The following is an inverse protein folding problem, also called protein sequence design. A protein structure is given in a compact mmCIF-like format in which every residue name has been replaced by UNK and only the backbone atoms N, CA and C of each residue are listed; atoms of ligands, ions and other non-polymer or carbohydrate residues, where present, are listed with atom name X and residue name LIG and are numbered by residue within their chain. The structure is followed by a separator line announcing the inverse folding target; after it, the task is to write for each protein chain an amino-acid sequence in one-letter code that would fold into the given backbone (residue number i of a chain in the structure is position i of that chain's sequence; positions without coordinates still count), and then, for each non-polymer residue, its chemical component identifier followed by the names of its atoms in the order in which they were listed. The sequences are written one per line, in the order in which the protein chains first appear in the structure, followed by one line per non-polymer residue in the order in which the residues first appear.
data_IF_125013102972
#
_entry.id   IF_125013102972
#
_cell.length_a   1.000
_cell.length_b   1.000
_cell.length_c   1.000
_cell.angle_alpha   90.00
_cell.angle_beta   90.00
_cell.angle_gamma   90.00
#
_symmetry.space_group_name_H-M   'P 1'
#
loop_
_entity.id
_entity.type
_entity.pdbx_description
1 polymer ?
#
# COMPACT_ATOMS: atom_id res chain seq x y z
N UNK A 1 3.35 -27.61 4.96
CA UNK A 1 2.39 -26.83 3.96
C UNK A 1 2.65 -25.51 3.52
N UNK A 2 2.65 -25.55 2.60
CA UNK A 2 3.23 -23.71 2.31
C UNK A 2 1.67 -22.76 2.10
N UNK A 3 1.78 -21.30 2.22
CA UNK A 3 0.41 -20.52 1.35
C UNK A 3 0.59 -19.50 0.83
N UNK A 4 0.34 -19.14 -0.26
CA UNK A 4 0.82 -17.58 -0.69
C UNK A 4 -0.49 -17.27 -1.81
N UNK A 5 -0.55 -15.81 -2.26
CA UNK A 5 -1.24 -15.40 -2.61
C UNK A 5 -0.82 -15.15 -3.84
N UNK A 6 0.30 -15.73 -4.64
CA UNK A 6 0.80 -15.73 -5.64
C UNK A 6 0.79 -15.27 -7.19
N UNK A 7 0.79 -13.78 -7.31
CA UNK A 7 0.80 -13.00 -7.89
C UNK A 7 0.26 -13.43 -9.66
N UNK A 8 0.97 -14.37 -10.44
CA UNK A 8 1.12 -15.07 -11.20
C UNK A 8 -0.45 -15.80 -11.08
N UNK A 9 -0.77 -16.50 -9.76
CA UNK A 9 -1.98 -17.81 -9.49
C UNK A 9 -3.12 -16.76 -9.83
N UNK A 10 -3.01 -16.02 -8.87
CA UNK A 10 -3.71 -14.68 -8.50
C UNK A 10 -4.38 -13.83 -9.98
N UNK A 11 -3.25 -14.13 -11.20
CA UNK A 11 -3.61 -13.07 -12.67
C UNK A 11 -4.23 -14.63 -13.49
N UNK A 12 -3.84 -15.51 -13.15
CA UNK A 12 -4.51 -16.78 -13.92
C UNK A 12 -5.87 -16.82 -13.35
N UNK A 13 -6.09 -16.58 -11.73
CA UNK A 13 -7.61 -17.17 -11.59
C UNK A 13 -8.38 -16.07 -11.64
N UNK A 14 -7.96 -14.44 -12.22
CA UNK A 14 -8.93 -13.26 -11.96
C UNK A 14 -9.18 -13.06 -13.26
N UNK A 15 -9.57 -13.94 -14.12
CA UNK A 15 -10.13 -13.67 -15.55
C UNK A 15 -11.18 -14.65 -15.92
N UNK A 16 -12.07 -13.88 -16.77
CA UNK A 16 -13.23 -14.58 -17.21
C UNK A 16 -13.10 -16.40 -17.29
N UNK A 17 -12.34 -16.75 -18.05
CA UNK A 17 -12.05 -18.24 -17.75
C UNK A 17 -11.06 -18.33 -17.18
N UNK A 18 -10.65 -17.78 -16.00
CA UNK A 18 -9.85 -18.02 -14.82
C UNK A 18 -10.24 -19.70 -14.26
N UNK A 19 -11.00 -20.03 -14.20
CA UNK A 19 -11.65 -20.72 -13.45
C UNK A 19 -11.33 -22.16 -14.19
N UNK A 20 -11.91 -22.39 -15.47
CA UNK A 20 -11.25 -23.08 -16.55
C UNK A 20 -9.98 -23.80 -16.83
N UNK A 21 -9.09 -21.97 -17.48
CA UNK A 21 -7.52 -22.50 -16.74
C UNK A 21 -6.82 -22.94 -15.76
N UNK A 22 -7.51 -22.86 -14.94
CA UNK A 22 -6.76 -23.55 -13.36
C UNK A 22 -7.04 -25.21 -13.18
N UNK A 23 -8.87 -25.31 -13.98
CA UNK A 23 -8.96 -26.93 -13.88
C UNK A 23 -8.20 -27.84 -15.33
N UNK A 24 -7.81 -26.41 -16.18
CA UNK A 24 -6.91 -27.37 -17.21
C UNK A 24 -5.56 -27.90 -17.05
N UNK A 25 -5.22 -26.65 -16.12
CA UNK A 25 -3.63 -26.40 -15.57
C UNK A 25 -3.49 -27.45 -13.87
N UNK A 26 -4.39 -27.59 -13.27
CA UNK A 26 -4.45 -28.07 -12.11
C UNK A 26 -4.91 -28.78 -11.45
N UNK A 27 -6.55 -29.34 -12.02
CA UNK A 27 -7.42 -30.03 -11.97
C UNK A 27 -6.91 -31.94 -11.56
N UNK A 28 -5.60 -32.36 -11.95
CA UNK A 28 -5.68 -33.29 -11.71
C UNK A 28 -4.52 -33.84 -10.91
N UNK A 29 -3.69 -32.39 -10.20
CA UNK A 29 -2.57 -32.27 -8.96
C UNK A 29 -3.57 -31.72 -7.55
N UNK A 30 -4.46 -31.21 -8.31
CA UNK A 30 -4.89 -30.30 -6.62
C UNK A 30 -6.47 -30.05 -6.60
N UNK A 31 -6.70 -30.04 -5.36
CA UNK A 31 -8.15 -29.71 -5.15
C UNK A 31 -8.67 -28.59 -5.49
N UNK A 32 -9.36 -27.91 -6.51
CA UNK A 32 -9.74 -26.38 -6.75
C UNK A 32 -11.16 -26.40 -5.79
N UNK A 33 -10.92 -25.20 -5.17
CA UNK A 33 -12.15 -24.79 -4.18
C UNK A 33 -12.79 -23.54 -4.75
N UNK A 34 -13.73 -23.86 -5.21
CA UNK A 34 -14.32 -22.50 -5.70
C UNK A 34 -14.46 -21.30 -4.67
N UNK A 35 -14.62 -20.26 -5.17
CA UNK A 35 -14.48 -18.83 -3.96
C UNK A 35 -15.76 -18.94 -3.09
N UNK A 36 -15.14 -19.19 -1.97
CA UNK A 36 -15.73 -19.44 -0.33
C UNK A 36 -15.31 -18.17 0.50
N UNK A 37 -16.12 -17.20 1.24
CA UNK A 37 -15.50 -16.13 2.04
C UNK A 37 -14.68 -16.75 2.76
N UNK A 38 -13.44 -16.12 3.07
CA UNK A 38 -12.48 -16.80 4.39
C UNK A 38 -12.77 -16.97 5.43
N UNK A 39 -12.93 -17.95 6.20
CA UNK A 39 -13.49 -18.37 7.26
C UNK A 39 -13.49 -19.99 7.89
N UNK A 40 -14.70 -20.39 8.84
CA UNK A 40 -14.88 -21.09 8.91
C UNK A 40 -15.38 -22.05 7.25
N UNK A 41 -16.68 -21.70 6.61
CA UNK A 41 -16.80 -22.32 6.00
C UNK A 41 -15.94 -22.15 4.97
N UNK A 42 -15.38 -21.49 4.26
CA UNK A 42 -14.35 -22.23 4.05
C UNK A 42 -12.95 -23.07 4.15
N UNK A 43 -12.63 -23.49 5.31
CA UNK A 43 -12.27 -24.43 5.99
C UNK A 43 -12.52 -25.86 6.11
N UNK A 44 -14.20 -25.53 6.01
CA UNK A 44 -15.06 -26.84 5.94
C UNK A 44 -15.60 -27.25 4.49
N UNK A 45 -15.43 -26.14 3.58
CA UNK A 45 -15.58 -26.79 2.21
C UNK A 45 -14.29 -27.29 1.50
N UNK A 46 -13.09 -26.55 2.02
CA UNK A 46 -11.58 -27.29 1.84
C UNK A 46 -11.95 -29.31 2.62
N UNK A 47 -12.00 -28.64 3.70
CA UNK A 47 -12.17 -30.30 4.19
C UNK A 47 -12.86 -31.08 3.39
N UNK A 48 -14.26 -30.86 3.30
CA UNK A 48 -14.96 -31.70 2.53
C UNK A 48 -14.64 -31.87 0.91
N UNK A 49 -14.19 -31.16 0.43
CA UNK A 49 -13.56 -31.57 -0.56
C UNK A 49 -11.86 -31.56 -1.02
N UNK A 50 -11.69 -32.37 -0.02
CA UNK A 50 -10.14 -32.85 0.52
C UNK A 50 -10.50 -34.44 0.10
N UNK A 51 -9.89 -35.19 -0.85
CA UNK A 51 -10.06 -37.15 -0.41
C UNK A 51 -9.88 -37.70 0.35
N UNK A 52 -10.88 -38.32 1.24
CA UNK A 52 -10.52 -38.75 2.44
C UNK A 52 -10.43 -40.20 2.25
N UNK A 53 -10.09 -40.85 1.19
CA UNK A 53 -10.16 -42.15 1.41
C UNK A 53 -9.84 -42.43 -0.94
N UNK A 54 -8.58 -42.66 -1.10
CA UNK A 54 -8.25 -43.43 -2.55
C UNK A 54 -6.57 -43.44 -2.74
N UNK A 55 -6.53 -43.88 -3.90
CA UNK A 55 -5.09 -43.61 -4.33
C UNK A 55 -4.72 -41.99 -4.79
N UNK A 56 -5.35 -40.81 -5.30
CA UNK A 56 -5.29 -39.66 -5.62
C UNK A 56 -4.25 -39.26 -3.93
N UNK A 57 -3.59 -38.48 -4.26
CA UNK A 57 -2.77 -37.61 -3.23
C UNK A 57 -2.53 -36.53 -3.84
N UNK A 58 -4.26 -35.38 -3.52
CA UNK A 58 -3.23 -34.37 -4.14
C UNK A 58 -2.32 -33.55 -3.67
N UNK A 59 -1.47 -32.36 -4.81
CA UNK A 59 -0.62 -31.61 -4.05
C UNK A 59 -0.63 -30.58 -3.04
N UNK A 60 -1.98 -30.44 -3.10
CA UNK A 60 -2.26 -28.80 -2.29
C UNK A 60 -4.16 -28.42 -2.65
N UNK A 61 -4.52 -27.14 -2.29
CA UNK A 61 -5.66 -26.42 -2.55
C UNK A 61 -4.97 -25.38 -3.69
N UNK A 62 -6.25 -25.23 -4.66
CA UNK A 62 -6.31 -23.99 -5.42
C UNK A 62 -7.52 -22.98 -4.65
N UNK A 63 -7.51 -22.15 -3.75
CA UNK A 63 -8.41 -21.49 -3.59
C UNK A 63 -8.97 -20.69 -4.62
N UNK A 64 -9.85 -20.75 -5.06
CA UNK A 64 -9.81 -19.69 -6.32
C UNK A 64 -10.41 -18.07 -6.04
N UNK A 65 -9.87 -17.19 -6.48
CA UNK A 65 -9.45 -15.73 -6.33
C UNK A 65 -9.35 -15.12 -4.79
N UNK A 66 -7.96 -16.57 -4.34
CA UNK A 66 -7.82 -16.47 -3.15
C UNK A 66 -6.27 -16.37 -3.12
N UNK A 67 -5.45 -18.01 -3.31
CA UNK A 67 -4.10 -18.31 -3.36
C UNK A 67 -4.13 -19.71 -3.67
N UNK A 68 -3.05 -20.43 -2.82
CA UNK A 68 -2.22 -21.44 -3.38
C UNK A 68 -2.07 -22.43 -2.09
N UNK A 69 -2.60 -23.30 -1.51
CA UNK A 69 -1.84 -24.18 -0.77
C UNK A 69 -0.97 -25.22 -1.31
N UNK A 70 0.44 -25.91 -0.76
CA UNK A 70 0.94 -26.81 -1.32
C UNK A 70 1.53 -27.92 -0.18
N UNK A 71 1.34 -28.80 -0.27
CA UNK A 71 1.57 -30.27 0.59
C UNK A 71 2.29 -30.87 0.04
N UNK A 72 3.02 -31.29 1.18
CA UNK A 72 4.46 -32.45 1.03
C UNK A 72 5.19 -32.89 1.98
N UNK A 73 5.30 -34.46 1.99
CA UNK A 73 6.50 -35.40 3.42
C UNK A 73 7.19 -34.35 3.83
N UNK A 74 8.29 -33.72 3.19
CA UNK A 74 8.69 -32.29 3.17
C UNK A 74 8.57 -31.28 2.96
N UNK A 75 9.26 -30.67 3.71
CA UNK A 75 8.94 -28.73 3.31
C UNK A 75 9.58 -28.38 2.28
N UNK A 76 10.59 -29.24 1.49
CA UNK A 76 11.44 -29.21 0.24
C UNK A 76 10.33 -29.77 -0.86
N UNK A 77 10.12 -30.41 -0.58
CA UNK A 77 8.58 -31.15 -1.47
C UNK A 77 7.36 -30.23 -1.46
N UNK A 78 6.66 -29.39 -0.45
CA UNK A 78 5.81 -28.48 -0.68
C UNK A 78 6.50 -27.36 -1.25
N UNK A 79 7.57 -27.02 -1.32
CA UNK A 79 8.29 -25.82 -2.00
C UNK A 79 8.35 -26.21 -3.37
N UNK A 80 8.96 -27.13 -3.78
CA UNK A 80 9.24 -27.34 -4.82
C UNK A 80 7.58 -27.38 -5.69
N UNK A 81 6.74 -28.66 -4.84
CA UNK A 81 5.45 -28.42 -5.94
C UNK A 81 4.71 -26.53 -6.26
N UNK A 82 4.88 -25.92 -4.85
CA UNK A 82 4.55 -24.77 -4.35
C UNK A 82 5.18 -23.73 -5.61
N UNK A 83 6.40 -23.96 -6.22
CA UNK A 83 7.35 -23.30 -7.53
C UNK A 83 7.08 -23.51 -8.98
N UNK A 84 6.74 -24.81 -8.66
CA UNK A 84 6.39 -25.72 -10.13
C UNK A 84 4.62 -25.27 -10.29
N UNK A 85 4.32 -25.03 -9.69
CA UNK A 85 2.84 -24.21 -9.70
C UNK A 85 2.26 -23.25 -9.90
N UNK A 86 2.88 -22.16 -9.47
CA UNK A 86 3.64 -20.95 -10.06
C UNK A 86 4.37 -20.18 -10.94
N UNK A 87 5.07 -21.14 -10.97
CA UNK A 87 6.27 -21.34 -12.96
C UNK A 87 4.81 -21.43 -13.86
N UNK A 88 4.17 -22.45 -13.40
CA UNK A 88 3.01 -23.06 -14.86
C UNK A 88 2.08 -21.87 -15.00
N UNK A 89 1.35 -21.04 -13.43
CA UNK A 89 0.73 -20.25 -13.74
C UNK A 89 1.37 -19.04 -14.54
N UNK A 90 2.32 -18.52 -14.27
CA UNK A 90 3.73 -17.91 -14.66
C UNK A 90 3.40 -17.89 -16.35
N UNK A 91 3.45 -18.59 -16.82
CA UNK A 91 4.15 -19.35 -17.98
C UNK A 91 2.23 -19.17 -18.97
N UNK A 92 1.56 -19.61 -18.40
CA UNK A 92 0.16 -19.45 -18.90
C UNK A 92 -0.39 -18.32 -19.11
N UNK A 93 0.01 -16.87 -18.19
CA UNK A 93 -0.63 -15.35 -18.27
C UNK A 93 0.32 -14.61 -18.96
N UNK A 94 1.57 -15.55 -18.92
CA UNK A 94 3.26 -14.28 -19.03
C UNK A 94 3.13 -13.26 -17.93
N UNK A 95 3.51 -14.07 -17.11
CA UNK A 95 3.67 -12.90 -15.87
C UNK A 95 5.00 -12.62 -15.75
N UNK A 96 5.69 -11.80 -15.89
CA UNK A 96 7.06 -11.18 -15.58
C UNK A 96 6.55 -10.40 -13.62
N UNK A 97 7.53 -10.89 -13.33
CA UNK A 97 7.58 -10.15 -11.90
C UNK A 97 8.21 -8.48 -12.06
N UNK A 98 7.62 -7.90 -11.39
CA UNK A 98 7.97 -6.35 -11.87
C UNK A 98 9.79 -6.10 -11.52
N UNK A 99 10.46 -5.67 -12.41
CA UNK A 99 11.55 -5.41 -12.15
C UNK A 99 11.70 -4.19 -11.33
N UNK A 100 12.91 -4.27 -10.42
CA UNK A 100 12.84 -2.72 -9.47
C UNK A 100 12.93 -1.75 -10.96
N UNK A 101 12.49 -0.89 -11.43
CA UNK A 101 12.90 0.37 -12.46
C UNK A 101 13.35 1.63 -11.58
N UNK A 102 14.26 1.92 -12.54
CA UNK A 102 15.07 3.49 -12.39
C UNK A 102 13.42 4.36 -12.64
N UNK A 103 13.35 4.70 -10.92
CA UNK A 103 12.49 5.82 -11.16
C UNK A 103 12.71 7.26 -11.61
N UNK A 104 12.50 6.97 -13.11
CA UNK A 104 12.23 8.72 -13.72
C UNK A 104 10.75 9.83 -12.66
N UNK A 105 11.32 10.37 -12.26
CA UNK A 105 10.93 11.24 -11.11
C UNK A 105 10.15 12.52 -12.22
N UNK A 106 9.20 12.41 -12.58
CA UNK A 106 8.35 13.77 -13.21
C UNK A 106 7.96 14.89 -12.15
N UNK A 107 8.75 15.68 -12.07
CA UNK A 107 8.30 16.99 -11.27
C UNK A 107 7.21 16.99 -11.18
N UNK A 108 6.56 17.07 -10.66
CA UNK A 108 4.92 17.64 -9.77
C UNK A 108 4.59 19.06 -8.93
N UNK A 109 3.46 19.11 -9.00
CA UNK A 109 3.77 20.77 -7.84
C UNK A 109 3.14 19.93 -6.89
N UNK A 110 4.07 20.17 -5.78
CA UNK A 110 3.93 19.84 -4.14
C UNK A 110 3.24 20.71 -3.90
N UNK A 111 2.59 21.52 -4.34
CA UNK A 111 1.12 22.33 -3.11
C UNK A 111 -0.15 21.91 -4.05
N UNK A 112 0.04 20.98 -4.85
CA UNK A 112 -1.43 20.14 -5.54
C UNK A 112 -1.25 18.90 -4.73
N UNK A 113 -0.37 18.42 -4.07
CA UNK A 113 -0.46 17.26 -3.46
C UNK A 113 -0.58 17.54 -1.97
N UNK A 114 0.01 18.73 -1.67
CA UNK A 114 -0.19 18.91 -0.31
C UNK A 114 -2.22 19.57 -0.15
N UNK A 115 -2.61 19.75 -1.23
CA UNK A 115 -3.99 20.12 -0.95
C UNK A 115 -4.67 19.09 -1.42
N UNK A 116 -4.57 18.19 -1.84
CA UNK A 116 -4.98 16.87 -1.81
C UNK A 116 -5.25 16.26 -0.62
N UNK A 117 -3.89 16.18 -0.06
CA UNK A 117 -3.87 15.36 1.08
C UNK A 117 -4.74 16.19 2.39
N UNK A 118 -4.20 17.28 2.32
CA UNK A 118 -5.21 17.95 3.06
C UNK A 118 -7.04 17.76 3.35
N UNK A 119 -7.55 18.56 2.21
CA UNK A 119 -8.80 18.06 1.90
C UNK A 119 -9.26 16.17 2.12
N UNK A 120 -8.41 15.29 1.88
CA UNK A 120 -8.49 13.88 2.14
C UNK A 120 -8.50 13.72 3.54
N UNK A 121 -7.66 14.16 4.52
CA UNK A 121 -7.65 14.40 5.91
C UNK A 121 -8.76 15.14 6.46
N UNK A 122 -9.28 16.19 5.77
CA UNK A 122 -10.25 16.88 6.39
C UNK A 122 -11.24 15.78 5.92
N UNK A 123 -11.49 15.12 5.27
CA UNK A 123 -12.96 14.35 5.28
C UNK A 123 -12.97 13.22 5.49
N UNK A 124 -11.83 12.71 5.99
CA UNK A 124 -11.39 11.11 6.82
C UNK A 124 -11.86 11.54 8.08
N UNK A 125 -11.66 12.80 8.78
CA UNK A 125 -12.10 13.44 10.02
C UNK A 125 -10.67 13.07 10.74
N UNK A 126 -9.23 12.50 10.26
CA UNK A 126 -8.18 12.49 10.62
C UNK A 126 -6.75 12.74 10.18
N UNK A 127 -5.93 13.17 10.40
CA UNK A 127 -4.65 13.44 9.42
C UNK A 127 -4.39 12.42 8.85
N UNK A 128 -3.84 12.37 7.90
CA UNK A 128 -3.39 11.51 6.76
C UNK A 128 -1.94 10.96 6.64
N UNK A 129 -1.19 10.28 6.62
CA UNK A 129 0.15 10.77 5.08
C UNK A 129 -0.31 10.46 3.78
N UNK A 130 0.31 10.68 2.96
CA UNK A 130 0.37 10.21 1.33
C UNK A 130 2.16 9.21 1.10
N UNK A 131 1.71 8.71 0.26
CA UNK A 131 3.07 8.45 -0.41
C UNK A 131 2.96 8.21 -1.79
N UNK A 132 3.99 8.60 -2.93
CA UNK A 132 4.05 9.04 -4.19
C UNK A 132 4.55 7.53 -4.43
N UNK A 133 3.87 7.03 -5.64
CA UNK A 133 5.18 5.76 -5.93
C UNK A 133 5.04 6.39 -8.11
N UNK A 134 6.09 6.92 -8.13
CA UNK A 134 6.06 6.99 -9.74
C UNK A 134 6.91 6.39 -10.65
N UNK A 135 7.21 4.96 -10.30
CA UNK A 135 7.80 3.75 -10.72
C UNK A 135 7.03 3.86 -12.36
N UNK A 136 8.01 3.36 -13.10
CA UNK A 136 7.60 3.41 -14.65
C UNK A 136 6.28 2.45 -15.04
N UNK A 137 6.62 1.46 -13.51
CA UNK A 137 5.18 0.41 -14.06
C UNK A 137 3.99 1.27 -13.71
N UNK A 138 3.46 1.78 -12.35
CA UNK A 138 2.57 2.76 -11.82
C UNK A 138 2.06 3.91 -12.61
N UNK A 139 3.33 4.37 -13.35
CA UNK A 139 2.81 5.38 -14.14
C UNK A 139 1.90 5.16 -15.31
N UNK A 140 2.79 4.22 -16.03
CA UNK A 140 2.44 3.51 -17.01
C UNK A 140 0.63 2.88 -16.99
N UNK A 141 0.49 2.33 -15.84
CA UNK A 141 -0.62 1.76 -15.27
C UNK A 141 -1.68 2.57 -15.54
N UNK A 142 -1.70 3.82 -14.55
CA UNK A 142 -2.44 5.01 -14.15
C UNK A 142 -2.56 6.23 -15.75
N UNK A 143 -1.61 5.74 -16.69
CA UNK A 143 -2.18 6.52 -17.85
C UNK A 143 -2.84 5.75 -19.21
N UNK A 144 -3.03 4.44 -18.78
CA UNK A 144 -3.49 3.51 -19.73
C UNK A 144 -4.93 4.20 -20.16
N UNK A 145 -5.13 3.92 -21.30
CA UNK A 145 -6.89 4.43 -21.55
C UNK A 145 -8.04 3.62 -20.75
N UNK A 146 -7.66 2.53 -20.50
CA UNK A 146 -8.74 1.98 -19.89
C UNK A 146 -8.74 1.45 -18.30
N UNK A 147 -7.72 2.73 -17.76
CA UNK A 147 -7.30 2.24 -16.21
C UNK A 147 -8.90 2.18 -15.89
N UNK A 148 -10.08 3.39 -16.00
CA UNK A 148 -11.09 3.81 -15.38
C UNK A 148 -12.20 2.25 -15.48
N UNK A 149 -11.55 1.41 -16.25
CA UNK A 149 -12.43 -0.18 -16.47
C UNK A 149 -11.42 -1.33 -15.40
N UNK A 150 -10.27 -1.30 -15.92
CA UNK A 150 -9.62 -2.90 -15.60
C UNK A 150 -9.63 -2.36 -14.04
N UNK A 151 -9.33 -1.23 -13.78
CA UNK A 151 -8.67 -0.56 -11.77
C UNK A 151 -10.50 -0.70 -10.98
N UNK A 152 -11.30 -0.62 -11.85
CA UNK A 152 -12.74 -0.69 -11.37
C UNK A 152 -13.48 -1.94 -10.76
N UNK A 153 -12.84 -2.61 -10.87
CA UNK A 153 -13.51 -3.90 -10.49
C UNK A 153 -13.07 -4.59 -9.27
N UNK A 154 -12.20 -4.27 -8.55
CA UNK A 154 -12.49 -4.86 -7.23
C UNK A 154 -10.71 -5.05 -6.91
N UNK A 155 -9.85 -5.61 -5.78
CA UNK A 155 -8.93 -6.09 -5.57
C UNK A 155 -8.66 -7.32 -6.13
N UNK A 156 -7.24 -7.48 -6.06
CA UNK A 156 -6.95 -8.90 -6.46
C UNK A 156 -7.04 -9.94 -5.92
N UNK A 157 -7.35 -10.20 -4.36
CA UNK A 157 -7.42 -10.91 -3.68
C UNK A 157 -8.68 -10.02 -2.46
N UNK A 158 -9.71 -10.71 -1.66
CA UNK A 158 -10.72 -10.31 -1.29
C UNK A 158 -9.95 -9.22 0.02
N UNK A 159 -8.96 -9.71 0.87
CA UNK A 159 -8.26 -10.01 1.98
C UNK A 159 -7.97 -8.18 1.82
N UNK A 160 -7.30 -8.14 0.80
CA UNK A 160 -6.51 -6.30 0.30
C UNK A 160 -7.46 -5.52 0.53
N UNK A 161 -8.74 -5.66 0.33
CA UNK A 161 -9.68 -4.81 0.59
C UNK A 161 -9.89 -3.99 1.90
N UNK A 162 -9.60 -4.41 3.06
CA UNK A 162 -9.35 -3.37 4.28
C UNK A 162 -7.79 -2.82 4.09
N UNK A 163 -6.81 -2.73 3.25
CA UNK A 163 -5.74 -2.04 3.09
C UNK A 163 -6.08 -1.02 1.71
N UNK A 164 -6.49 -1.96 0.92
CA UNK A 164 -6.72 -0.46 -0.11
C UNK A 164 -8.02 -0.05 -0.93
N UNK A 165 -8.93 -0.70 0.02
CA UNK A 165 -10.33 -0.34 -0.25
C UNK A 165 -11.20 -0.91 -1.19
N UNK A 166 -12.19 -1.29 -1.75
CA UNK A 166 -12.63 -2.18 -2.95
C UNK A 166 -12.81 -1.64 -4.11
N UNK A 167 -12.19 0.03 -4.62
CA UNK A 167 -11.63 1.11 -5.33
C UNK A 167 -10.92 1.89 -5.42
N UNK A 168 -9.67 1.78 -6.06
CA UNK A 168 -8.89 3.22 -6.47
C UNK A 168 -9.34 4.27 -6.77
N UNK A 169 -9.53 5.52 -5.92
CA UNK A 169 -10.06 6.36 -7.44
C UNK A 169 -8.90 6.85 -8.52
N UNK A 170 -9.82 7.00 -9.69
CA UNK A 170 -9.23 7.73 -10.81
C UNK A 170 -9.12 8.96 -11.16
N UNK A 171 -7.93 10.01 -10.83
CA UNK A 171 -7.92 11.06 -10.78
C UNK A 171 -8.17 11.64 -9.64
N UNK A 172 -8.58 12.79 -9.14
CA UNK A 172 -8.51 13.70 -8.22
C UNK A 172 -9.87 13.98 -7.16
N UNK A 173 -11.13 13.51 -7.89
CA UNK A 173 -12.60 14.19 -7.41
C UNK A 173 -13.32 13.43 -6.23
N UNK A 174 -12.44 13.84 -4.70
CA UNK A 174 -12.70 12.84 -3.77
C UNK A 174 -14.40 12.92 -3.54
N UNK A 175 -14.78 13.91 -4.05
CA UNK A 175 -16.48 14.05 -3.65
C UNK A 175 -16.96 13.30 -4.83
N UNK A 176 -16.86 12.70 -5.74
CA UNK A 176 -17.11 12.03 -6.62
C UNK A 176 -16.36 10.27 -6.23
N UNK A 177 -15.51 10.28 -5.52
CA UNK A 177 -15.61 8.69 -4.62
C UNK A 177 -15.96 8.93 -3.32
N UNK A 178 -15.99 9.68 -2.65
CA UNK A 178 -16.99 9.64 -1.05
C UNK A 178 -18.45 9.15 -1.83
N UNK A 179 -18.71 9.69 -2.67
CA UNK A 179 -20.52 9.43 -2.84
C UNK A 179 -20.42 7.56 -3.31
N UNK A 180 -19.84 7.85 -4.73
CA UNK A 180 -19.93 5.83 -4.76
C UNK A 180 -19.50 5.00 -3.98
N UNK A 181 -18.72 5.85 -2.82
CA UNK A 181 -18.06 4.90 -1.55
C UNK A 181 -19.56 4.24 -0.73
N UNK A 182 -20.39 5.64 -0.46
CA UNK A 182 -21.30 5.51 0.70
C UNK A 182 -22.50 4.62 0.01
N UNK A 183 -22.56 5.44 -1.23
CA UNK A 183 -23.55 4.27 -2.36
C UNK A 183 -23.47 2.76 -2.01
N UNK A 184 -21.87 2.36 -2.82
CA UNK A 184 -21.77 1.11 -2.24
C UNK A 184 -21.93 0.23 -1.05
N UNK A 185 -22.05 1.10 0.29
CA UNK A 185 -21.79 0.82 1.71
C UNK A 185 -23.54 0.57 1.72
N UNK A 186 -23.99 1.37 1.25
CA UNK A 186 -25.91 1.68 1.26
C UNK A 186 -26.34 0.14 0.81
N UNK A 187 -26.20 0.44 -0.18
CA UNK A 187 -26.41 -1.11 -1.10
C UNK A 187 -26.28 -2.24 -0.46
N UNK A 188 -25.11 -2.61 0.44
CA UNK A 188 -24.70 -3.98 0.67
C UNK A 188 -24.95 -4.00 1.94
N UNK A 189 -25.02 -2.78 3.31
CA UNK A 189 -25.44 -2.69 4.36
C UNK A 189 -26.20 -3.50 5.13
N UNK A 190 -27.51 -3.74 4.64
CA UNK A 190 -28.00 -5.22 5.42
C UNK A 190 -27.76 -6.71 5.17
N UNK A 191 -27.08 -6.61 4.37
CA UNK A 191 -26.88 -8.29 4.05
C UNK A 191 -25.83 -9.12 5.19
N UNK A 192 -25.52 -8.48 6.14
CA UNK A 192 -24.69 -9.09 7.20
C UNK A 192 -25.82 -9.40 8.50
N UNK A 193 -26.97 -8.95 8.34
CA UNK A 193 -27.62 -8.99 9.22
C UNK A 193 -27.49 -8.22 10.99
N UNK A 194 -26.49 -7.50 11.26
CA UNK A 194 -25.57 -6.69 12.01
C UNK A 194 -25.23 -5.58 11.86
N UNK A 195 -25.42 -4.41 12.79
CA UNK A 195 -24.92 -2.97 12.50
C UNK A 195 -23.63 -2.97 12.08
N UNK A 196 -23.32 -2.33 11.27
CA UNK A 196 -22.05 -1.99 10.68
C UNK A 196 -21.40 -0.48 11.05
N UNK A 197 -20.30 -0.51 11.33
CA UNK A 197 -19.45 1.03 11.34
C UNK A 197 -19.07 1.32 10.12
N UNK A 198 -19.62 2.45 9.50
CA UNK A 198 -18.88 3.30 8.61
C UNK A 198 -17.40 3.49 8.57
N UNK A 199 -16.80 2.75 7.60
CA UNK A 199 -15.35 3.47 7.50
C UNK A 199 -15.40 4.98 6.60
N UNK A 200 -14.46 5.56 7.05
CA UNK A 200 -14.52 6.89 6.24
C UNK A 200 -14.16 6.84 4.48
N UNK A 201 -15.08 7.45 4.08
CA UNK A 201 -15.12 7.56 2.55
C UNK A 201 -13.90 8.17 1.92
N UNK A 202 -12.60 8.07 2.00
CA UNK A 202 -11.05 8.47 1.24
C UNK A 202 -10.98 7.00 0.27
N UNK A 203 -10.47 7.30 -0.57
CA UNK A 203 -9.63 6.08 -1.07
C UNK A 203 -8.11 5.85 0.02
N UNK A 204 -7.90 4.38 -0.68
CA UNK A 204 -6.61 4.74 0.06
C UNK A 204 -5.11 4.23 -1.01
N UNK A 205 -5.82 4.26 -2.47
CA UNK A 205 -5.09 4.32 -3.41
C UNK A 205 -6.01 5.03 -4.29
N UNK A 206 -5.08 6.19 -4.95
CA UNK A 206 -5.40 7.24 -6.31
C UNK A 206 -4.72 6.60 -7.35
N UNK A 207 -4.91 6.93 -8.71
CA UNK A 207 -4.52 6.73 -9.90
C UNK A 207 -4.60 7.99 -10.83
N UNK A 208 -3.41 8.85 -10.96
CA UNK A 208 -3.28 9.72 -11.81
C UNK A 208 -2.51 10.09 -12.65
N UNK A 209 -2.80 10.50 -13.72
CA UNK A 209 -1.75 10.11 -15.54
C UNK A 209 -0.83 11.19 -14.79
N UNK A 210 -0.61 12.24 -14.33
CA UNK A 210 0.47 13.03 -13.94
C UNK A 210 1.38 12.41 -12.52
N UNK A 211 0.69 12.12 -11.34
CA UNK A 211 1.03 11.84 -10.29
C UNK A 211 1.90 9.97 -10.32
N UNK A 212 1.02 9.51 -11.21
CA UNK A 212 1.31 7.58 -11.04
C UNK A 212 0.12 7.17 -9.74
N UNK A 213 1.04 6.66 -9.36
CA UNK A 213 0.31 6.06 -7.91
C UNK A 213 0.49 6.77 -6.98
N UNK A 214 -1.31 7.00 -6.11
CA UNK A 214 -0.38 8.16 -4.78
C UNK A 214 -1.57 6.83 -3.83
N UNK A 215 -0.34 6.72 -2.55
CA UNK A 215 -1.74 6.00 -1.49
C UNK A 215 -1.56 6.77 -0.35
N UNK A 216 -2.87 6.69 0.64
CA UNK A 216 -3.06 7.10 1.52
C UNK A 216 -3.26 6.42 3.25
N UNK A 217 -3.08 6.41 4.00
CA UNK A 217 -3.18 6.37 4.85
C UNK A 217 -2.89 6.59 6.84
N UNK A 218 -3.28 6.32 7.66
CA UNK A 218 -3.43 7.17 8.35
C UNK A 218 -2.07 7.40 9.34
N UNK A 219 -0.65 6.35 8.89
CA UNK A 219 0.45 6.60 9.44
C UNK A 219 1.10 6.21 7.97
N UNK A 220 2.84 6.12 7.81
CA UNK A 220 3.71 5.72 6.79
C UNK A 220 3.71 4.86 6.38
N UNK A 221 3.59 3.86 7.65
CA UNK A 221 3.30 2.38 7.34
C UNK A 221 2.16 1.88 6.45
N UNK A 222 1.25 2.30 7.20
CA UNK A 222 0.07 1.88 6.49
C UNK A 222 -0.24 2.51 4.60
N UNK A 223 0.26 3.75 4.70
CA UNK A 223 0.26 4.38 3.19
C UNK A 223 1.47 3.41 2.17
N UNK A 224 2.44 2.83 2.96
CA UNK A 224 3.69 1.99 1.90
C UNK A 224 2.84 0.73 2.39
N UNK A 225 1.90 -0.08 2.62
CA UNK A 225 1.69 -1.42 2.68
C UNK A 225 0.36 -1.24 2.01
N UNK A 226 -0.44 0.37 1.89
CA UNK A 226 -1.34 0.30 0.54
C UNK A 226 -0.55 0.08 -0.78
N UNK A 227 0.91 1.01 -0.60
CA UNK A 227 1.44 0.88 -1.91
C UNK A 227 1.97 -0.63 -2.45
N UNK A 228 2.34 -0.75 -1.55
CA UNK A 228 3.18 -2.17 -2.06
C UNK A 228 1.86 -3.49 -2.41
N UNK A 229 0.76 -3.25 -1.65
CA UNK A 229 -0.01 -4.14 -2.06
C UNK A 229 -0.82 -3.95 -3.59
N UNK A 230 -0.98 -2.73 -3.82
CA UNK A 230 -1.38 -2.39 -5.11
C UNK A 230 -0.52 -2.64 -6.41
N UNK A 231 0.96 -2.33 -6.11
CA UNK A 231 1.77 -2.66 -6.98
C UNK A 231 1.74 -4.18 -7.41
N UNK A 232 1.47 -5.41 -6.69
CA UNK A 232 1.10 -6.17 -6.60
C UNK A 232 0.12 -6.21 -7.54
N UNK A 233 -1.70 -5.45 -7.14
CA UNK A 233 -2.31 -5.51 -8.01
C UNK A 233 -2.44 -4.89 -9.32
N UNK A 234 -1.47 -4.30 -9.52
CA UNK A 234 -1.20 -3.37 -10.96
C UNK A 234 -0.71 -4.46 -11.54
N UNK A 235 0.22 -5.31 -11.38
CA UNK A 235 1.19 -6.45 -12.19
C UNK A 235 -0.17 -7.80 -12.30
N UNK A 236 -0.74 -7.97 -11.34
CA UNK A 236 -2.08 -8.97 -11.73
C UNK A 236 -2.84 -8.28 -12.56
N UNK A 237 -3.39 -7.18 -12.32
CA UNK A 237 -4.34 -6.45 -13.95
C UNK A 237 -3.43 -6.89 -15.20
N UNK A 238 -2.61 -6.14 -14.82
CA UNK A 238 -1.94 -6.33 -16.49
C UNK A 238 -1.68 -7.26 -17.28
N UNK A 239 -1.54 -8.22 -16.26
CA UNK A 239 -0.63 -9.73 -16.84
C UNK A 239 -2.56 -10.48 -17.24
N UNK A 240 -3.40 -10.59 -16.63
CA UNK A 240 -5.05 -10.65 -16.97
C UNK A 240 -5.43 -10.12 -17.79
N UNK A 241 -5.77 -8.76 -17.87
CA UNK A 241 -6.08 -7.88 -18.94
C UNK A 241 -5.47 -8.56 -20.66
N UNK A 242 -3.74 -8.51 -20.62
CA UNK A 242 -3.46 -8.70 -21.47
C UNK A 242 -3.22 -10.50 -22.11
N UNK A 243 -4.76 -10.94 -21.42
CA UNK A 243 -5.02 -12.29 -21.58
C UNK A 243 -6.83 -12.60 -21.30
N UNK A 244 -7.18 -12.05 -22.23
CA UNK A 244 -8.55 -12.42 -21.99
C UNK A 244 -9.36 -11.15 -21.48
N UNK A 245 -8.93 -10.49 -20.24
CA UNK A 245 -9.23 -9.44 -19.39
C UNK A 245 -9.16 -10.07 -17.67
N UNK A 246 -9.40 -8.81 -16.95
CA UNK A 246 -9.19 -8.87 -15.57
C UNK A 246 -10.61 -9.30 -15.10
N UNK A 247 -10.90 -9.92 -14.06
CA UNK A 247 -12.17 -10.04 -13.17
C UNK A 247 -12.03 -9.96 -11.90
N UNK A 248 -12.49 -9.16 -10.97
CA UNK A 248 -12.35 -9.39 -9.62
C UNK A 248 -13.77 -10.45 -8.92
N UNK A 249 -13.71 -10.16 -7.60
CA UNK A 249 -14.95 -10.60 -6.97
C UNK A 249 -15.95 -9.77 -7.24
N UNK A 250 -17.11 -10.18 -7.00
CA UNK A 250 -18.43 -9.23 -7.05
C UNK A 250 -18.32 -8.50 -6.25
N UNK A 251 -19.21 -6.79 -6.17
CA UNK A 251 -18.96 -5.80 -4.78
C UNK A 251 -19.49 -6.61 -3.71
N UNK A 252 -20.32 -7.94 -3.64
CA UNK A 252 -21.00 -8.13 -3.06
C UNK A 252 -19.98 -9.11 -2.00
N UNK A 253 -19.73 -9.83 -2.63
CA UNK A 253 -18.24 -10.73 -1.81
C UNK A 253 -17.08 -9.91 -1.15
N UNK A 254 -16.30 -9.02 -2.10
CA UNK A 254 -15.88 -7.76 -1.29
C UNK A 254 -16.32 -7.23 0.00
N UNK A 255 -17.62 -6.44 0.00
CA UNK A 255 -18.46 -6.09 1.22
C UNK A 255 -18.24 -7.34 1.90
N UNK A 256 -18.94 -8.51 1.88
CA UNK A 256 -18.58 -9.24 3.46
C UNK A 256 -17.41 -9.52 3.61
N UNK A 257 -16.28 -9.45 3.06
CA UNK A 257 -14.91 -9.18 3.27
C UNK A 257 -14.62 -7.72 4.27
N UNK A 258 -14.73 -6.74 3.69
CA UNK A 258 -14.77 -5.44 4.00
C UNK A 258 -15.29 -5.31 5.81
N UNK A 259 -16.38 -5.90 5.59
CA UNK A 259 -17.59 -5.37 6.97
C UNK A 259 -17.21 -6.73 7.86
N UNK A 260 -16.24 -7.75 7.30
CA UNK A 260 -16.09 -8.63 8.25
C UNK A 260 -15.40 -8.20 9.83
N UNK A 261 -16.26 -9.04 10.88
CA UNK A 261 -15.71 -7.99 12.37
C UNK A 261 -14.90 -8.83 12.53
N UNK A 262 -13.87 -9.68 12.24
CA UNK A 262 -12.48 -9.92 11.97
C UNK A 262 -11.37 -9.24 11.25
N UNK A 263 -11.55 -9.07 10.54
CA UNK A 263 -11.23 -7.95 9.33
C UNK A 263 -11.15 -6.54 10.12
N UNK A 264 -12.52 -6.27 10.52
CA UNK A 264 -13.00 -4.79 11.35
C UNK A 264 -11.75 -4.61 12.58
N UNK A 265 -11.67 -5.97 13.08
CA UNK A 265 -10.74 -6.13 14.69
C UNK A 265 -9.71 -5.91 14.61
N UNK A 266 -8.97 -6.24 13.21
CA UNK A 266 -7.40 -5.85 12.23
C UNK A 266 -6.93 -5.26 12.50
N UNK A 267 -8.10 -3.95 11.93
CA UNK A 267 -8.06 -2.51 12.22
C UNK A 267 -8.15 -1.71 13.39
N UNK A 268 -9.06 -1.87 14.24
CA UNK A 268 -9.56 -1.63 15.72
C UNK A 268 -7.96 -2.35 16.61
N UNK A 269 -7.02 -3.09 16.75
CA UNK A 269 -6.21 -3.23 17.14
C UNK A 269 -5.27 -3.05 17.32
N UNK A 270 -5.14 -1.77 16.36
CA UNK A 270 -4.45 -0.88 16.19
C UNK A 270 -4.12 -0.03 17.69
N UNK A 271 -2.84 -0.05 18.02
CA UNK A 271 -2.95 1.06 19.62
C UNK A 271 -3.81 2.16 18.98
N UNK A 272 -4.19 2.61 20.88
CA UNK A 272 -4.67 4.26 20.89
C UNK A 272 -4.21 5.30 19.85
N UNK A 273 -4.69 5.56 18.97
CA UNK A 273 -3.96 6.91 18.02
C UNK A 273 -2.99 7.69 18.90
N UNK A 274 -1.63 7.57 18.14
CA UNK A 274 -0.35 8.27 18.70
C UNK A 274 -0.85 9.77 18.51
N UNK A 275 -0.14 10.54 19.35
CA UNK A 275 -0.26 11.85 19.00
C UNK A 275 0.05 12.86 18.01
N UNK A 276 0.99 12.47 17.17
CA UNK A 276 1.25 12.69 15.71
C UNK A 276 1.08 11.69 14.72
N UNK A 277 0.29 10.96 15.02
CA UNK A 277 -0.29 9.77 14.16
C UNK A 277 -0.71 10.56 12.94
N UNK A 278 -0.69 10.46 11.59
CA UNK A 278 -1.13 10.62 10.36
C UNK A 278 -0.37 12.50 10.46
N UNK A 279 0.37 13.02 11.26
CA UNK A 279 1.32 14.10 11.21
C UNK A 279 2.63 14.07 10.27
N UNK A 280 3.26 14.87 9.31
CA UNK A 280 4.49 15.32 8.86
C UNK A 280 5.20 16.19 9.84
N UNK A 281 6.46 16.02 10.28
CA UNK A 281 7.30 16.87 10.85
C UNK A 281 8.78 17.52 10.03
N UNK A 282 8.79 18.56 9.61
CA UNK A 282 10.61 18.51 9.22
C UNK A 282 11.16 19.30 10.55
N UNK A 283 12.54 18.59 10.90
CA UNK A 283 13.24 18.86 11.91
C UNK A 283 14.63 19.14 11.50
N UNK A 284 15.52 20.24 12.01
CA UNK A 284 16.53 20.76 11.22
C UNK A 284 17.47 20.15 12.13
N UNK A 285 18.99 20.16 11.84
CA UNK A 285 19.46 19.26 12.86
C UNK A 285 19.17 18.24 13.60
N UNK A 286 18.77 17.46 12.87
CA UNK A 286 18.30 15.54 13.04
C UNK A 286 19.11 14.84 13.08
N UNK A 287 20.65 14.82 12.74
CA UNK A 287 21.96 14.31 12.68
C UNK A 287 21.81 13.87 14.35
N UNK A 288 21.99 14.77 15.08
CA UNK A 288 22.91 15.20 16.38
C UNK A 288 21.55 15.80 17.77
N UNK A 289 22.16 15.47 18.41
CA UNK A 289 21.80 16.49 19.86
C UNK A 289 19.98 16.57 19.88
N UNK A 290 19.71 17.99 19.94
CA UNK A 290 17.78 18.02 20.75
C UNK A 290 17.94 17.69 19.07
N UNK A 291 17.58 18.27 18.18
CA UNK A 291 16.75 17.35 16.62
C UNK A 291 16.91 16.14 16.54
N UNK A 292 17.52 15.33 17.00
CA UNK A 292 17.89 14.47 16.85
C UNK A 292 16.92 13.62 17.70
N UNK A 293 16.83 14.16 18.91
CA UNK A 293 16.04 13.56 20.22
C UNK A 293 14.59 14.07 19.68
N UNK A 294 14.53 15.26 19.25
CA UNK A 294 13.25 15.93 19.24
C UNK A 294 12.32 14.57 17.97
N UNK A 295 13.03 14.64 16.41
CA UNK A 295 12.91 13.52 15.78
C UNK A 295 12.41 12.39 16.31
N UNK A 296 13.29 11.71 17.07
CA UNK A 296 13.12 10.13 17.58
C UNK A 296 11.60 10.06 18.50
N UNK A 297 11.54 11.43 19.15
CA UNK A 297 10.21 11.61 19.84
C UNK A 297 8.52 11.87 18.98
N UNK A 298 9.17 12.27 17.76
CA UNK A 298 7.79 12.19 16.54
C UNK A 298 7.29 11.28 16.34
N UNK A 299 8.34 10.67 15.17
CA UNK A 299 8.50 9.07 15.35
C UNK A 299 7.98 8.37 16.09
N UNK A 300 8.10 8.04 17.39
CA UNK A 300 7.64 7.51 18.56
C UNK A 300 5.80 8.00 18.69
N UNK A 301 5.78 8.87 18.82
CA UNK A 301 4.58 9.61 18.93
C UNK A 301 3.39 9.43 17.14
N UNK A 302 4.17 8.71 15.97
CA UNK A 302 3.94 8.32 15.45
C UNK A 302 3.60 9.13 14.22
N UNK A 303 3.89 10.49 13.94
CA UNK A 303 4.27 11.26 13.05
C UNK A 303 5.22 10.19 11.86
N UNK A 304 5.53 10.95 10.78
CA UNK A 304 5.90 11.20 9.41
C UNK A 304 7.50 11.98 9.86
N UNK A 305 8.28 11.86 9.68
CA UNK A 305 9.66 13.37 9.68
C UNK A 305 10.53 12.89 8.91
N UNK A 306 11.30 14.15 8.11
CA UNK A 306 11.98 14.66 7.05
C UNK A 306 12.60 15.36 7.88
N UNK A 307 13.98 14.87 8.22
CA UNK A 307 15.21 15.26 8.98
C UNK A 307 16.32 16.24 8.22
N UNK A 308 16.62 17.16 8.25
CA UNK A 308 17.79 18.21 7.68
C UNK A 308 18.96 18.05 8.61
N UNK A 309 19.86 17.57 7.86
CA UNK A 309 21.44 18.07 8.59
C UNK A 309 22.45 18.28 7.58
N UNK A 310 23.42 18.70 7.98
CA UNK A 310 24.59 18.92 6.97
C UNK A 310 25.40 17.80 6.87
N UNK A 311 25.08 17.01 8.05
CA UNK A 311 26.04 15.68 8.52
C UNK A 311 25.26 14.35 8.12
N UNK A 312 26.29 13.75 6.40
CA UNK A 312 25.61 12.68 6.11
C UNK A 312 24.69 11.68 6.80
N UNK A 313 25.43 11.40 8.10
CA UNK A 313 24.69 10.83 8.98
C UNK A 313 23.14 10.70 8.91
N UNK A 314 22.67 11.54 8.81
CA UNK A 314 21.37 12.09 9.05
C UNK A 314 20.30 10.91 7.83
N UNK A 315 21.16 10.94 6.83
CA UNK A 315 20.45 9.85 6.19
C UNK A 315 19.93 8.51 6.69
N UNK A 316 20.63 7.88 7.35
CA UNK A 316 20.63 6.88 8.19
C UNK A 316 20.68 6.74 9.61
N UNK A 317 19.89 7.95 10.07
CA UNK A 317 19.85 8.29 11.77
C UNK A 317 18.57 7.46 12.41
N UNK A 318 17.46 7.71 11.31
CA UNK A 318 16.17 6.51 11.41
C UNK A 318 16.47 5.45 10.65
N UNK A 319 15.35 4.28 10.58
CA UNK A 319 15.00 3.05 9.38
C UNK A 319 13.15 3.64 9.28
N UNK A 320 13.09 3.06 8.19
CA UNK A 320 11.95 2.45 7.77
C UNK A 320 10.66 3.44 7.50
N UNK A 321 9.41 3.27 7.10
CA UNK A 321 8.48 3.83 6.35
C UNK A 321 8.87 5.83 6.63
N UNK A 322 8.51 5.58 7.96
CA UNK A 322 7.80 7.49 8.32
C UNK A 322 9.47 8.18 8.81
N UNK A 323 10.39 8.08 8.10
CA UNK A 323 11.79 8.55 8.25
C UNK A 323 12.20 8.82 6.61
N UNK A 324 12.52 10.36 6.46
CA UNK A 324 13.34 10.53 5.10
C UNK A 324 14.60 11.31 6.02
N UNK A 325 15.68 10.89 5.59
CA UNK A 325 16.67 12.14 6.01
C UNK A 325 17.57 12.38 4.72
N UNK A 326 18.04 13.99 4.95
CA UNK A 326 18.45 14.68 4.00
C UNK A 326 19.33 15.53 4.48
N UNK A 327 21.20 14.89 3.56
CA UNK A 327 21.82 15.59 4.12
C UNK A 327 22.36 17.65 3.30
N UNK A 328 21.78 18.33 3.77
CA UNK A 328 22.05 19.38 3.36
C UNK A 328 22.20 20.79 4.04
N UNK A 329 22.76 21.94 4.04
CA UNK A 329 22.67 23.21 4.45
C UNK A 329 21.76 23.75 4.61
N UNK A 330 21.22 24.29 5.87
CA UNK A 330 19.85 25.20 5.74
C UNK A 330 19.83 26.50 5.23
N UNK A 331 21.41 26.70 4.87
CA UNK A 331 21.37 28.35 5.25
C UNK A 331 21.88 28.13 3.33
N UNK A 332 21.52 26.91 2.74
CA UNK A 332 21.48 26.94 1.31
C UNK A 332 19.99 27.15 0.62
N UNK A 333 19.45 27.79 0.42
CA UNK A 333 17.89 28.55 0.12
C UNK A 333 17.53 27.08 -0.72
N UNK A 334 18.22 27.07 -2.23
CA UNK A 334 18.27 25.61 -3.22
C UNK A 334 17.91 24.57 -2.74
N UNK A 335 18.55 24.41 -2.31
CA UNK A 335 19.09 22.96 -1.32
C UNK A 335 18.11 22.86 -0.30
N UNK A 336 16.97 23.02 0.60
CA UNK A 336 16.38 23.65 1.70
C UNK A 336 14.82 23.74 0.59
N UNK A 337 14.89 24.49 -0.24
CA UNK A 337 13.63 24.51 -1.32
C UNK A 337 13.50 22.64 -1.85
N UNK A 338 14.53 22.26 -2.73
CA UNK A 338 14.50 20.64 -2.84
C UNK A 338 14.35 19.72 -1.87
N UNK A 339 15.03 20.02 -0.34
CA UNK A 339 14.64 18.90 0.53
C UNK A 339 13.24 19.15 0.72
N UNK A 340 12.64 20.61 1.23
CA UNK A 340 10.74 20.57 1.27
C UNK A 340 10.25 19.63 0.00
N UNK A 341 10.63 20.36 -0.81
CA UNK A 341 9.85 19.19 -1.93
C UNK A 341 9.50 17.67 -2.11
N UNK A 342 11.36 17.23 -1.57
CA UNK A 342 11.39 15.80 -1.29
C UNK A 342 10.53 15.50 0.10
N UNK A 343 10.60 15.83 0.58
CA UNK A 343 9.30 15.34 2.28
C UNK A 343 8.07 16.06 1.53
N UNK A 344 7.56 16.75 0.88
CA UNK A 344 5.98 17.20 0.41
C UNK A 344 5.83 15.80 -0.68
N UNK A 345 6.73 15.76 -1.33
CA UNK A 345 6.69 13.95 -2.58
C UNK A 345 6.37 13.02 -1.64
N UNK A 346 7.22 12.75 -0.94
CA UNK A 346 7.19 11.55 0.19
C UNK A 346 6.37 11.33 0.84
N UNK A 347 5.74 12.19 1.74
CA UNK A 347 4.81 12.17 2.60
C UNK A 347 2.95 13.08 2.32
N UNK A 348 3.22 13.89 1.01
CA UNK A 348 2.00 14.58 1.19
C UNK A 348 2.14 16.02 1.22
N UNK A 349 3.14 16.16 2.11
CA UNK A 349 3.38 17.86 2.62
C UNK A 349 3.76 17.61 4.08
N UNK A 350 3.39 18.67 4.50
CA UNK A 350 4.15 19.13 6.03
C UNK A 350 3.47 19.92 6.78
N UNK A 351 3.24 19.56 8.19
CA UNK A 351 2.18 20.15 9.01
C UNK A 351 2.99 20.51 10.45
N UNK A 352 4.19 20.54 10.73
CA UNK A 352 4.98 20.66 11.21
C UNK A 352 6.50 21.31 11.27
N UNK A 353 6.78 22.19 11.84
CA UNK A 353 8.50 22.56 11.59
C UNK A 353 9.28 22.64 12.56
N UNK A 354 10.16 22.02 12.98
CA UNK A 354 10.95 22.20 14.03
C UNK A 354 12.56 22.95 13.50
N UNK A 355 12.65 24.14 13.88
CA UNK A 355 14.55 24.46 13.32
C UNK A 355 15.32 24.28 14.67
N UNK A 356 15.80 22.86 14.63
CA UNK A 356 17.20 23.17 15.71
C UNK A 356 18.67 22.83 15.40
N UNK A 357 18.50 23.22 14.06
CA UNK A 357 19.87 23.43 13.44
C UNK A 357 20.83 24.53 13.86
N UNK A 358 21.74 24.73 14.27
CA UNK A 358 22.22 26.31 14.94
C UNK A 358 23.75 25.69 15.05
N UNK A 359 24.42 26.79 15.42
CA UNK A 359 25.67 26.84 15.56
C UNK A 359 26.09 28.05 16.86
N UNK A 360 26.70 27.09 18.00
CA UNK A 360 27.20 28.75 18.35
C UNK A 360 28.35 29.41 18.16
N UNK A 361 28.96 30.40 18.01
CA UNK A 361 30.06 31.30 17.86
C UNK A 361 30.79 31.18 19.29
N UNK A 362 32.19 31.08 18.70
CA UNK A 362 33.34 31.02 20.06
C UNK A 362 32.80 32.19 21.07
N UNK A 363 33.08 31.52 22.29
CA UNK A 363 32.43 32.46 23.19
C UNK A 363 33.53 33.98 22.98
N UNK A 364 33.47 35.34 22.78
CA UNK A 364 34.03 36.05 22.75
C UNK A 364 33.46 37.21 23.83
N UNK A 365 34.10 38.26 24.32
CA UNK A 365 33.27 39.59 24.44
C UNK A 365 33.04 39.74 23.42
N UNK A 366 32.07 40.85 23.59
CA UNK A 366 30.83 41.37 22.34
C UNK A 366 31.88 42.49 21.85
N UNK A 367 32.52 43.37 22.06
CA UNK A 367 33.89 44.24 21.56
C UNK A 367 34.55 43.40 20.44
N UNK A 368 34.67 41.94 20.98
CA UNK A 368 36.09 41.50 20.22
C UNK A 368 35.10 40.13 19.08
N UNK A 369 33.89 39.97 18.95
CA UNK A 369 33.18 39.77 17.81
C UNK A 369 33.06 40.25 16.60
N UNK A 370 33.85 39.97 15.37
CA UNK A 370 33.74 40.23 14.13
C UNK A 370 32.22 40.15 13.88
N UNK A 371 31.58 41.11 12.63
CA UNK A 371 30.45 41.30 11.99
C UNK A 371 30.05 39.88 11.53
N UNK A 372 30.60 38.79 10.74
CA UNK A 372 30.48 38.09 10.11
C UNK A 372 30.52 36.87 11.42
N UNK A 373 30.54 37.00 12.56
CA UNK A 373 29.91 36.17 13.26
C UNK A 373 28.60 35.69 13.88
N UNK A 374 27.97 37.18 13.38
CA UNK A 374 26.41 37.57 13.51
C UNK A 374 25.77 36.98 12.63
N UNK A 375 26.37 36.72 11.28
CA UNK A 375 25.67 36.11 10.00
C UNK A 375 25.52 34.37 9.97
#
# INVERSE_FOLDING_TARGET
VLHTHADALVALMNRPEGAADVAELFGDRFVIVPYVMPGFDLARTAAEMWPADGDWRPHGLVLMNHGLFTIGESADEAYQRHIDAIAQAAARVGYASPVEDTVTRVPISGVDLAAFRREASERAGKPLVMRRDSSAATAEFARRDDVAVVSQQGPATPDHVIRTKRLPLVGRDLDAYAREYEHYVDAYRNRRGVPITNLDPVPRVVLDPEWGMVTLGENAKAAAIAAEIYQHTIAIISAAASNGGYKALSAEDIFDVEYWELEQAKLLRGSKALRFEGQVALVTGAASGIGRAIAARLLAEGAAVVGLDRNPAVVDAFSGPAWQGLAIDVTDVAALDTAIAAGVERFGGLDIVVPAAGVFAESAPLSAVADEAWD
#
